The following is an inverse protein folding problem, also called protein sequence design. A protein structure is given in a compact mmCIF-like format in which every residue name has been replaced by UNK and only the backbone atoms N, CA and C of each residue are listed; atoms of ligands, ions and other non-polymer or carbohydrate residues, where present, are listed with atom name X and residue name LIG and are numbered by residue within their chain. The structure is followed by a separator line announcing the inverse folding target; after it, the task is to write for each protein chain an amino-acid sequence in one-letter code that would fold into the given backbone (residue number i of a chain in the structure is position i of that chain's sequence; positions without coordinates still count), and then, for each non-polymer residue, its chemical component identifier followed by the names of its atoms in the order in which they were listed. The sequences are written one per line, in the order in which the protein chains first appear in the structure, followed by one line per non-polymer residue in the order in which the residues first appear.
data_IF_365073872731
#
_entry.id   IF_365073872731
#
_cell.length_a   1.000
_cell.length_b   1.000
_cell.length_c   1.000
_cell.angle_alpha   90.00
_cell.angle_beta   90.00
_cell.angle_gamma   90.00
#
_symmetry.space_group_name_H-M   'P 1'
#
loop_
_entity.id
_entity.type
_entity.pdbx_description
1 polymer ?
#
# COMPACT_ATOMS: atom_id res chain seq x y z
N UNK A 1 -7.78 5.90 18.82
CA UNK A 1 -6.51 6.15 19.31
C UNK A 1 -5.41 4.52 18.62
N UNK A 2 -5.87 3.46 19.11
CA UNK A 2 -4.67 2.55 18.81
C UNK A 2 -4.65 2.16 17.09
N UNK A 3 -5.76 2.58 15.74
CA UNK A 3 -5.53 2.34 14.64
C UNK A 3 -4.54 3.53 13.84
N UNK A 4 -4.37 4.49 14.64
CA UNK A 4 -2.99 5.41 13.77
C UNK A 4 -1.82 4.88 14.31
N UNK A 5 -1.31 3.83 15.01
CA UNK A 5 -0.35 2.90 14.40
C UNK A 5 -0.17 1.96 13.24
N UNK A 6 -1.25 2.03 12.29
CA UNK A 6 -0.89 1.45 11.15
C UNK A 6 0.27 2.71 10.64
N UNK A 7 0.11 4.12 10.67
CA UNK A 7 0.31 4.89 9.39
C UNK A 7 1.61 4.97 10.03
N UNK A 8 2.37 4.97 10.95
CA UNK A 8 3.79 4.55 11.59
C UNK A 8 4.19 3.62 10.77
N UNK A 9 3.94 2.58 10.47
CA UNK A 9 4.28 1.01 9.83
C UNK A 9 5.44 1.44 8.63
N UNK A 10 5.97 2.17 8.30
CA UNK A 10 5.97 2.45 6.67
C UNK A 10 7.47 3.12 8.05
N UNK A 11 6.99 4.15 8.62
CA UNK A 11 8.30 4.77 9.76
C UNK A 11 8.96 4.09 10.00
N UNK A 12 8.75 2.68 10.89
CA UNK A 12 9.17 1.58 11.12
C UNK A 12 10.07 0.66 10.23
N UNK A 13 9.48 0.22 9.46
CA UNK A 13 9.54 -0.60 8.55
C UNK A 13 11.28 0.18 7.50
N UNK A 14 11.14 1.40 7.57
CA UNK A 14 11.85 2.50 6.91
C UNK A 14 13.27 2.29 7.67
N UNK A 15 12.78 2.56 9.19
CA UNK A 15 13.95 2.60 10.24
C UNK A 15 14.64 1.63 10.22
N UNK A 16 13.58 -0.03 9.98
CA UNK A 16 14.77 -1.35 10.01
C UNK A 16 15.16 -1.45 8.85
N UNK A 17 15.17 -0.77 7.90
CA UNK A 17 15.55 -1.21 6.31
C UNK A 17 17.34 0.07 6.14
N UNK A 18 17.31 1.02 7.19
CA UNK A 18 18.39 2.32 7.79
C UNK A 18 19.37 0.99 8.08
N UNK A 19 18.78 0.02 8.96
CA UNK A 19 19.79 -0.72 9.97
C UNK A 19 20.14 -1.82 9.28
N UNK A 20 19.91 -2.14 8.25
CA UNK A 20 19.93 -3.46 7.62
C UNK A 20 19.39 -4.80 7.90
N UNK A 21 18.51 -4.19 9.13
CA UNK A 21 17.80 -5.43 9.83
C UNK A 21 16.32 -5.84 9.44
N UNK A 22 15.90 -5.20 8.70
CA UNK A 22 14.39 -5.42 8.67
C UNK A 22 13.90 -6.89 7.55
N UNK A 23 15.14 -7.04 6.51
CA UNK A 23 15.34 -8.74 6.31
C UNK A 23 15.60 -9.67 7.30
N UNK A 24 16.05 -9.22 8.29
CA UNK A 24 16.26 -10.06 9.17
C UNK A 24 15.15 -10.84 9.84
N UNK A 25 15.40 -12.49 10.79
CA UNK A 25 14.54 -12.47 11.27
C UNK A 25 13.27 -11.66 12.15
N UNK A 26 14.43 -10.90 13.24
CA UNK A 26 14.47 -10.13 14.26
C UNK A 26 13.42 -9.15 13.67
N UNK A 27 13.94 -8.72 12.56
CA UNK A 27 13.18 -6.89 11.76
C UNK A 27 11.51 -8.09 11.19
N UNK A 28 11.83 -8.70 10.35
CA UNK A 28 10.67 -9.21 10.31
C UNK A 28 9.73 -9.65 11.42
N UNK A 29 9.72 -10.28 11.83
CA UNK A 29 8.84 -10.39 13.52
C UNK A 29 8.38 -9.12 14.45
N UNK A 30 9.13 -8.07 13.99
CA UNK A 30 8.94 -7.06 14.15
C UNK A 30 7.55 -6.40 13.60
N UNK A 31 7.65 -6.06 12.48
CA UNK A 31 7.27 -6.01 11.29
C UNK A 31 5.89 -6.27 11.59
N UNK A 32 5.97 -7.82 11.59
CA UNK A 32 4.69 -8.65 11.41
C UNK A 32 4.06 -8.57 12.62
N UNK A 33 4.69 -8.25 13.48
CA UNK A 33 3.76 -8.12 14.89
C UNK A 33 3.31 -6.81 15.05
N UNK A 34 3.51 -5.62 14.50
CA UNK A 34 3.18 -4.10 14.11
C UNK A 34 1.97 -4.50 13.70
N UNK A 35 1.75 -4.84 12.40
CA UNK A 35 0.54 -5.46 11.16
C UNK A 35 0.26 -6.20 12.02
N UNK A 36 0.16 -7.21 12.98
CA UNK A 36 -1.02 -8.14 13.63
C UNK A 36 -1.54 -6.98 14.44
N UNK A 37 -0.70 -6.32 15.36
CA UNK A 37 -1.47 -5.40 16.28
C UNK A 37 -2.49 -4.05 15.32
N UNK A 38 -2.06 -3.23 14.76
CA UNK A 38 -3.01 -2.97 13.84
C UNK A 38 -4.03 -3.13 13.36
N UNK A 39 -3.89 -4.95 12.58
CA UNK A 39 -5.17 -5.51 12.07
C UNK A 39 -6.36 -5.77 13.24
N UNK A 40 -5.56 -6.31 14.10
CA UNK A 40 -6.10 -6.39 15.51
C UNK A 40 -6.94 -5.49 16.06
N UNK A 41 -6.32 -3.93 15.88
CA UNK A 41 -7.16 -2.69 16.32
C UNK A 41 -8.08 -2.34 15.52
N UNK A 42 -7.85 -2.71 13.86
CA UNK A 42 -8.86 -2.98 13.04
C UNK A 42 -10.23 -3.14 13.74
N UNK A 43 -10.09 -4.75 13.43
CA UNK A 43 -11.06 -5.80 13.38
C UNK A 43 -11.96 -5.33 15.31
N UNK A 44 -10.87 -5.24 15.88
CA UNK A 44 -11.62 -4.57 17.27
C UNK A 44 -12.82 -3.50 16.92
N UNK A 45 -13.03 -2.69 15.77
CA UNK A 45 -14.10 -1.44 16.11
C UNK A 45 -15.31 -1.71 15.74
N UNK A 46 -16.63 -1.81 16.37
CA UNK A 46 -17.72 -1.99 16.17
C UNK A 46 -17.88 -1.17 14.80
N UNK A 47 -18.47 -1.49 13.91
CA UNK A 47 -18.74 -0.77 12.69
C UNK A 47 -18.06 -1.32 11.66
N UNK A 48 -17.41 -1.99 11.45
CA UNK A 48 -16.34 -2.84 10.55
C UNK A 48 -17.51 -3.68 9.59
N UNK A 49 -18.02 -3.05 8.35
CA UNK A 49 -18.67 -4.16 7.71
C UNK A 49 -17.52 -4.31 6.43
N UNK A 50 -17.74 -5.68 5.95
CA UNK A 50 -17.07 -6.17 4.77
C UNK A 50 -17.99 -6.22 4.43
N UNK A 51 -18.17 -4.76 3.59
CA UNK A 51 -19.22 -4.39 2.40
C UNK A 51 -18.40 -4.86 1.05
N UNK A 52 -19.00 -4.78 0.06
CA UNK A 52 -18.61 -4.91 -1.90
C UNK A 52 -17.84 -3.19 -1.91
N UNK A 53 -17.42 -2.34 -1.14
CA UNK A 53 -17.02 -1.33 -1.16
C UNK A 53 -15.51 -1.74 -0.95
N UNK A 54 -15.22 -2.72 0.09
CA UNK A 54 -13.67 -2.96 0.08
C UNK A 54 -12.86 -3.96 -1.17
N UNK A 55 -13.98 -4.94 -1.30
CA UNK A 55 -13.42 -4.99 -2.74
C UNK A 55 -13.48 -4.74 -3.65
N UNK A 56 -13.97 -3.39 -4.04
CA UNK A 56 -14.37 -2.80 -5.35
C UNK A 56 -12.74 -1.81 -4.55
N UNK A 57 -12.60 -1.27 -3.36
CA UNK A 57 -11.57 -0.45 -3.32
C UNK A 57 -10.01 -1.68 -3.62
N UNK A 58 -9.84 -2.78 -2.99
CA UNK A 58 -8.68 -3.77 -3.25
C UNK A 58 -8.34 -3.59 -4.79
N UNK A 59 -9.76 -3.88 -5.60
CA UNK A 59 -9.79 -4.06 -7.20
C UNK A 59 -9.02 -2.98 -8.02
N UNK A 60 -9.77 -1.54 -7.01
CA UNK A 60 -9.22 -0.47 -8.03
C UNK A 60 -7.75 -0.19 -7.66
N UNK A 61 -7.38 -0.79 -6.47
CA UNK A 61 -6.34 -0.10 -6.03
C UNK A 61 -5.50 -1.15 -6.73
N UNK A 62 -5.39 -2.23 -6.94
CA UNK A 62 -4.69 -3.28 -7.64
C UNK A 62 -4.45 -2.74 -9.31
N UNK A 63 -5.73 -2.56 -10.15
CA UNK A 63 -5.48 -1.84 -11.26
C UNK A 63 -4.56 -0.34 -11.38
N UNK A 64 -4.75 0.25 -10.41
CA UNK A 64 -3.73 1.62 -10.28
C UNK A 64 -2.06 0.70 -10.55
N UNK A 65 -1.80 0.11 -9.08
CA UNK A 65 -0.48 -0.43 -9.24
C UNK A 65 -0.33 -1.21 -9.90
N UNK A 66 -1.05 -1.98 -11.03
CA UNK A 66 -0.64 -3.09 -11.96
C UNK A 66 -0.31 -2.18 -12.90
N UNK A 67 -1.50 -0.99 -13.63
CA UNK A 67 -1.26 0.07 -14.62
C UNK A 67 0.64 0.67 -14.35
N UNK A 68 0.64 1.03 -13.02
CA UNK A 68 1.57 2.02 -13.03
C UNK A 68 2.98 1.27 -12.97
N UNK A 69 2.98 -0.39 -12.56
CA UNK A 69 4.18 -0.78 -12.82
C UNK A 69 4.75 -1.39 -14.10
N UNK A 70 3.55 -1.50 -15.00
CA UNK A 70 4.00 -1.82 -16.44
C UNK A 70 4.14 -0.85 -16.95
N UNK A 71 3.89 0.54 -16.95
CA UNK A 71 3.94 1.28 -17.89
C UNK A 71 5.77 1.74 -16.81
N UNK A 72 5.59 1.64 -16.10
CA UNK A 72 7.23 2.38 -15.46
C UNK A 72 8.38 0.98 -15.92
N UNK A 73 7.33 -0.33 -15.93
CA UNK A 73 9.31 -0.73 -16.36
C UNK A 73 8.86 -1.55 -18.06
N UNK A 74 7.84 -1.46 -18.48
CA UNK A 74 7.48 -1.91 -19.97
C UNK A 74 7.81 -0.95 -21.13
N UNK A 75 7.36 0.35 -20.82
CA UNK A 75 7.28 1.37 -21.36
C UNK A 75 8.47 2.31 -21.10
N UNK A 76 9.08 1.83 -20.16
CA UNK A 76 10.28 2.91 -19.82
C UNK A 76 10.05 4.31 -19.31
N UNK A 77 8.95 4.63 -18.75
CA UNK A 77 8.61 5.90 -18.69
C UNK A 77 9.52 6.29 -17.06
N UNK A 78 9.36 5.55 -16.25
CA UNK A 78 9.91 5.79 -14.94
C UNK A 78 8.68 5.86 -13.94
N UNK A 79 9.39 5.54 -12.29
CA UNK A 79 8.12 5.51 -11.92
C UNK A 79 6.92 6.96 -11.75
N UNK A 80 7.71 7.94 -11.51
CA UNK A 80 6.89 8.94 -11.17
C UNK A 80 6.30 9.54 -12.55
N UNK A 81 6.64 9.50 -13.89
CA UNK A 81 5.53 9.30 -15.02
C UNK A 81 4.31 8.41 -15.13
N UNK A 82 4.69 7.61 -14.91
CA UNK A 82 4.42 6.24 -14.66
C UNK A 82 2.89 6.09 -13.68
N UNK A 83 3.21 6.82 -12.89
CA UNK A 83 2.44 7.15 -11.52
C UNK A 83 1.23 8.33 -11.62
N UNK A 84 1.79 9.73 -12.60
CA UNK A 84 1.49 10.74 -12.96
C UNK A 84 0.36 10.57 -13.97
N UNK A 85 0.51 9.92 -14.81
CA UNK A 85 -0.18 9.05 -16.15
C UNK A 85 -1.41 8.93 -15.59
N UNK A 86 -1.25 7.49 -15.05
CA UNK A 86 -2.41 6.92 -14.30
C UNK A 86 -2.77 7.38 -13.03
N UNK A 87 -2.70 8.39 -12.37
CA UNK A 87 -3.27 9.37 -12.05
C UNK A 87 -4.09 10.56 -12.66
N UNK A 88 -3.41 11.01 -13.30
CA UNK A 88 -4.69 11.86 -14.14
C UNK A 88 -5.62 11.06 -14.85
N UNK A 89 -5.42 9.76 -15.59
CA UNK A 89 -6.44 9.11 -16.00
C UNK A 89 -7.19 8.78 -15.24
N UNK A 90 -7.43 8.29 -13.71
CA UNK A 90 -7.57 8.07 -12.64
C UNK A 90 -8.75 8.99 -12.45
N UNK A 91 -8.24 10.60 -12.47
CA UNK A 91 -9.02 11.63 -12.22
C UNK A 91 -10.06 12.00 -13.21
N UNK A 92 -9.79 11.80 -14.65
CA UNK A 92 -10.68 12.20 -15.24
C UNK A 92 -11.73 10.51 -15.91
N UNK A 93 -11.19 9.54 -15.51
CA UNK A 93 -12.60 8.61 -15.74
C UNK A 93 -13.12 8.43 -14.12
N UNK A 94 -12.45 8.19 -13.53
CA UNK A 94 -13.32 8.12 -12.09
C UNK A 94 -13.68 9.03 -11.22
N UNK A 95 -14.40 9.46 -10.19
CA UNK A 95 -15.10 10.22 -9.61
C UNK A 95 -15.25 9.87 -8.10
N UNK A 96 -15.14 10.78 -7.11
CA UNK A 96 -15.32 11.04 -5.45
C UNK A 96 -13.82 10.45 -5.08
N UNK A 97 -14.30 8.84 -4.22
CA UNK A 97 -13.07 8.32 -3.49
C UNK A 97 -12.33 7.59 -4.64
N UNK A 98 -13.15 6.42 -5.33
CA UNK A 98 -12.50 6.06 -6.50
C UNK A 98 -11.33 6.23 -7.12
N UNK A 99 -10.78 7.68 -6.99
CA UNK A 99 -10.05 8.29 -8.24
C UNK A 99 -8.53 8.00 -7.15
N UNK A 100 -9.05 8.28 -5.74
CA UNK A 100 -8.11 8.67 -4.75
C UNK A 100 -7.40 6.98 -4.46
N UNK A 101 -8.24 5.78 -4.55
CA UNK A 101 -7.78 4.27 -4.70
C UNK A 101 -7.12 3.84 -5.46
N UNK A 102 -7.13 4.52 -6.90
CA UNK A 102 -7.00 4.01 -7.60
C UNK A 102 -5.21 5.04 -8.24
N UNK A 103 -5.51 6.25 -6.90
CA UNK A 103 -3.93 6.81 -7.08
C UNK A 103 -3.42 6.25 -6.09
N UNK A 104 -3.88 5.62 -5.02
CA UNK A 104 -3.11 5.23 -3.67
C UNK A 104 -2.30 3.80 -4.60
N UNK A 105 -3.20 2.99 -5.47
CA UNK A 105 -2.71 1.72 -6.58
C UNK A 105 -1.53 2.56 -7.14
N UNK A 106 -1.79 3.51 -7.96
CA UNK A 106 -0.60 3.93 -8.53
C UNK A 106 1.02 3.93 -7.69
N UNK A 107 0.31 4.84 -6.38
CA UNK A 107 1.92 4.52 -5.68
C UNK A 107 2.45 3.08 -5.15
N UNK A 108 1.17 2.26 -4.72
CA UNK A 108 2.20 0.80 -4.51
C UNK A 108 3.20 0.45 -5.83
N UNK A 109 2.51 0.83 -7.10
CA UNK A 109 3.06 0.46 -8.66
C UNK A 109 4.21 1.13 -8.82
N UNK A 110 4.48 2.17 -8.16
CA UNK A 110 6.00 2.67 -8.30
C UNK A 110 7.27 2.02 -7.45
N UNK A 111 7.00 0.87 -6.90
CA UNK A 111 7.46 0.04 -6.19
C UNK A 111 8.49 -0.64 -7.49
N UNK A 112 10.40 -0.67 -7.54
CA UNK A 112 10.91 -1.51 -7.92
C UNK A 112 11.12 -2.73 -8.28
N UNK A 113 10.93 -3.24 -9.61
CA UNK A 113 11.19 -4.48 -9.92
C UNK A 113 12.03 -5.44 -8.96
N UNK A 114 13.18 -4.89 -8.53
CA UNK A 114 14.08 -5.45 -7.52
C UNK A 114 13.91 -6.33 -6.28
N UNK A 115 12.57 -5.62 -5.71
CA UNK A 115 12.19 -5.77 -4.48
C UNK A 115 10.81 -6.53 -4.97
N UNK A 116 9.89 -6.21 -5.91
CA UNK A 116 9.28 -7.26 -6.66
C UNK A 116 9.43 -7.95 -7.95
N UNK A 117 9.85 -8.68 -7.67
CA UNK A 117 10.73 -9.80 -9.10
C UNK A 117 9.56 -10.80 -9.89
N UNK A 118 8.51 -10.63 -9.14
CA UNK A 118 7.52 -11.15 -9.25
C UNK A 118 5.88 -10.54 -9.51
N UNK A 119 4.81 -10.65 -10.18
CA UNK A 119 3.71 -10.11 -9.96
C UNK A 119 2.76 -10.54 -9.12
N UNK A 120 3.09 -11.56 -8.07
CA UNK A 120 2.35 -11.86 -7.34
C UNK A 120 2.39 -11.18 -5.69
N UNK A 121 3.31 -11.23 -5.45
CA UNK A 121 3.54 -9.85 -4.34
C UNK A 121 3.18 -8.38 -4.60
N UNK A 122 3.28 -8.30 -5.89
CA UNK A 122 2.45 -6.73 -6.59
C UNK A 122 1.16 -6.47 -6.10
N UNK A 123 0.71 -8.06 -6.85
CA UNK A 123 -0.84 -7.95 -6.82
C UNK A 123 -1.19 -8.10 -5.00
N UNK A 124 -0.76 -8.74 -4.08
CA UNK A 124 -0.93 -8.68 -3.03
C UNK A 124 -0.76 -7.29 -2.47
N UNK A 125 0.69 -6.50 -2.91
CA UNK A 125 0.29 -5.27 -1.84
C UNK A 125 -0.64 -4.09 -2.63
N UNK A 126 -1.23 -4.49 -3.86
CA UNK A 126 -2.10 -3.75 -4.71
C UNK A 126 -3.73 -3.97 -3.80
N UNK A 127 -3.41 -5.00 -3.97
CA UNK A 127 -5.30 -5.29 -3.06
C UNK A 127 -5.40 -4.46 -1.46
N UNK A 128 -4.01 -5.34 -0.84
CA UNK A 128 -3.78 -4.48 0.70
C UNK A 128 -3.27 -3.14 0.47
N UNK A 129 -3.08 -2.01 -0.67
CA UNK A 129 -3.33 -0.92 -0.54
C UNK A 129 -5.34 -0.62 -0.30
N UNK A 130 -5.87 -1.11 -1.44
CA UNK A 130 -7.31 -0.77 -1.17
C UNK A 130 -8.06 -1.47 0.16
N UNK A 131 -7.50 -2.43 0.75
CA UNK A 131 -8.23 -2.90 1.87
C UNK A 131 -7.37 -2.10 2.77
N UNK A 132 -6.24 -1.28 2.93
CA UNK A 132 -5.96 -0.72 4.00
C UNK A 132 -6.51 1.00 3.96
N UNK A 133 -7.00 1.28 3.09
CA UNK A 133 -7.17 2.54 2.70
C UNK A 133 -8.80 2.67 2.91
N UNK A 134 -9.67 1.78 2.97
CA UNK A 134 -10.42 1.90 3.86
C UNK A 134 -10.59 1.19 4.84
N UNK A 135 -10.00 0.46 5.88
CA UNK A 135 -9.65 0.95 7.08
C UNK A 135 -9.49 1.58 8.11
N UNK A 136 -8.71 2.77 7.05
CA UNK A 136 -7.82 3.68 7.95
C UNK A 136 -8.74 5.33 7.54
N UNK A 137 -10.12 5.44 6.85
CA UNK A 137 -10.52 6.33 6.38
C UNK A 137 -10.37 7.20 7.40
N UNK A 138 -11.02 7.42 8.62
CA UNK A 138 -11.23 8.33 9.45
C UNK A 138 -9.82 9.47 10.00
N UNK A 139 -8.76 8.56 9.50
CA UNK A 139 -7.35 9.02 9.77
C UNK A 139 -6.77 9.66 8.91
N UNK A 140 -6.08 11.08 9.83
CA UNK A 140 -5.82 12.16 9.09
C UNK A 140 -6.48 12.69 8.00
N UNK A 141 -7.55 12.91 8.05
CA UNK A 141 -8.80 13.89 7.25
C UNK A 141 -7.78 15.16 6.98
N UNK A 142 -7.34 15.54 5.83
CA UNK A 142 -6.50 17.03 5.69
C UNK A 142 -5.50 16.78 6.05
N UNK A 143 -4.41 15.64 6.44
CA UNK A 143 -3.09 15.79 6.44
C UNK A 143 -2.63 15.27 5.04
N UNK A 144 -1.42 16.07 4.50
CA UNK A 144 -0.93 15.52 3.13
C UNK A 144 0.07 14.33 3.31
N UNK A 145 0.07 13.81 2.75
CA UNK A 145 1.27 12.22 2.18
C UNK A 145 0.29 10.62 3.16
N UNK A 146 -1.02 10.85 3.30
CA UNK A 146 -2.15 9.63 3.67
C UNK A 146 -1.61 8.38 2.51
N UNK A 147 -1.95 9.04 1.37
CA UNK A 147 -2.22 7.70 0.58
C UNK A 147 -0.69 6.94 0.27
N UNK A 148 0.17 7.78 0.50
CA UNK A 148 1.45 7.19 0.32
C UNK A 148 1.96 6.40 1.25
N UNK A 149 1.77 7.05 2.48
CA UNK A 149 1.90 5.94 4.26
C UNK A 149 0.74 4.44 3.99
N UNK A 150 -0.28 4.85 3.16
CA UNK A 150 -1.09 3.44 3.51
C UNK A 150 -0.52 2.34 2.20
N UNK A 151 0.12 2.76 1.52
CA UNK A 151 1.08 2.40 0.19
C UNK A 151 2.05 1.75 0.36
N UNK A 152 3.13 2.36 0.96
CA UNK A 152 4.33 2.18 1.59
C UNK A 152 3.94 1.22 2.94
N UNK A 153 2.87 1.07 3.71
CA UNK A 153 2.13 0.63 4.72
C UNK A 153 2.38 -0.77 3.97
N UNK A 154 1.34 -1.28 2.96
CA UNK A 154 0.73 -2.09 2.46
C UNK A 154 2.16 -2.91 1.67
N UNK A 155 3.10 -2.22 1.07
CA UNK A 155 4.81 -2.61 0.29
C UNK A 155 5.56 -3.58 1.45
N UNK A 156 5.46 -2.56 2.67
CA UNK A 156 6.15 -3.07 3.67
C UNK A 156 5.56 -4.18 4.42
N UNK A 157 4.48 -4.39 4.36
CA UNK A 157 3.83 -5.70 5.05
C UNK A 157 4.32 -7.32 4.01
N UNK A 158 3.81 -6.80 2.71
CA UNK A 158 4.22 -7.45 1.71
C UNK A 158 5.92 -8.29 1.63
N UNK A 159 6.94 -7.16 1.79
CA UNK A 159 8.00 -7.45 1.70
C UNK A 159 8.44 -8.62 2.65
N UNK A 160 7.91 -7.75 4.00
CA UNK A 160 8.48 -8.62 5.20
C UNK A 160 7.65 -10.29 5.47
N UNK A 161 6.43 -10.68 4.47
CA UNK A 161 6.47 -11.69 4.17
C UNK A 161 6.46 -12.50 3.32
N UNK A 162 7.29 -11.73 2.27
CA UNK A 162 7.58 -12.54 0.94
C UNK A 162 9.10 -12.86 1.11
N UNK A 163 9.45 -11.64 1.82
CA UNK A 163 11.06 -11.93 2.51
C UNK A 163 12.53 -11.50 1.37
N UNK A 164 11.32 -9.70 1.24
CA UNK A 164 11.77 -9.30 0.17
C UNK A 164 13.69 -9.50 -0.71
N UNK A 165 13.73 -9.78 -1.92
CA UNK A 165 14.64 -10.28 -2.27
C UNK A 165 16.13 -9.50 -2.37
N UNK A 166 17.09 -8.86 -2.25
CA UNK A 166 18.09 -8.13 -2.42
C UNK A 166 18.76 -8.97 -4.02
#
# INVERSE_FOLDING_TARGET
MLHYIVIFIPLLGAALDILDVLFTPVGRLVVLTAVVVGLIAIFRRPGFSLGPQLAKSALISLVGAALTFVLSTQLNLGAVVASALVGLVGAQVLKGRDQLVLYLGAFVGMSSVLRFPTYGPLIVAGLLGGFLFELVDDCWIGVGGRLGTIAATAVVVVLAITGGGL
#
